data_IF_889199159881
#
_entry.id   IF_889199159881
#
_cell.length_a   1.000
_cell.length_b   1.000
_cell.length_c   1.000
_cell.angle_alpha   90.00
_cell.angle_beta   90.00
_cell.angle_gamma   90.00
#
_symmetry.space_group_name_H-M   'P 1'
#
loop_
_entity.id
_entity.type
_entity.pdbx_description
1 polymer ?
2 non-polymer ?
3 non-polymer ?
4 non-polymer ?
5 non-polymer ?
6 non-polymer ?
7 water ?
#
# COMPACT_ATOMS: atom_id res chain seq x y z
N UNK A 1 24.65 5.02 -7.54
CA UNK A 1 23.85 5.07 -6.33
C UNK A 1 22.53 5.80 -6.46
N UNK A 2 21.50 5.08 -6.93
CA UNK A 2 20.15 5.64 -7.08
C UNK A 2 19.40 5.49 -5.75
N UNK A 3 18.90 6.62 -5.23
CA UNK A 3 18.15 6.65 -3.98
C UNK A 3 16.71 7.04 -4.31
N UNK A 4 15.85 6.05 -4.49
CA UNK A 4 14.49 6.33 -4.96
C UNK A 4 13.69 7.15 -3.95
N UNK A 5 12.95 8.13 -4.45
CA UNK A 5 12.14 9.02 -3.62
C UNK A 5 10.73 8.45 -3.52
N UNK A 6 10.32 8.04 -2.30
CA UNK A 6 8.97 7.53 -2.06
C UNK A 6 8.11 8.59 -1.38
N UNK A 7 6.88 8.71 -1.84
CA UNK A 7 5.90 9.61 -1.24
C UNK A 7 4.63 8.83 -0.93
N UNK A 8 4.04 9.11 0.23
CA UNK A 8 2.76 8.53 0.63
C UNK A 8 1.75 9.67 0.70
N UNK A 9 0.65 9.54 -0.06
CA UNK A 9 -0.33 10.62 -0.22
C UNK A 9 -1.69 10.12 0.30
N UNK A 10 -2.17 10.72 1.38
CA UNK A 10 -3.50 10.42 1.88
C UNK A 10 -4.49 11.35 1.20
N UNK A 11 -5.62 10.77 0.76
CA UNK A 11 -6.63 11.56 0.04
C UNK A 11 -7.98 11.35 0.73
N UNK A 12 -8.56 12.41 1.26
CA UNK A 12 -9.81 12.28 1.98
C UNK A 12 -9.60 11.82 3.41
N UNK A 13 -10.72 11.62 4.09
CA UNK A 13 -10.64 11.36 5.52
C UNK A 13 -9.91 10.08 5.92
N UNK A 14 -10.38 8.94 5.42
CA UNK A 14 -9.78 7.67 5.81
C UNK A 14 -8.32 7.60 5.39
N UNK A 15 -8.02 8.04 4.17
CA UNK A 15 -6.62 8.06 3.72
C UNK A 15 -5.72 8.91 4.60
N UNK A 16 -6.20 10.09 5.03
CA UNK A 16 -5.38 10.90 5.91
C UNK A 16 -5.32 10.35 7.34
N UNK A 17 -6.37 9.64 7.80
CA UNK A 17 -6.27 8.96 9.09
C UNK A 17 -5.13 7.95 9.07
N UNK A 18 -5.07 7.14 8.00
CA UNK A 18 -4.03 6.13 7.88
C UNK A 18 -2.65 6.77 7.86
N UNK A 19 -2.51 7.89 7.14
CA UNK A 19 -1.24 8.60 7.10
C UNK A 19 -0.87 9.12 8.49
N UNK A 20 -1.84 9.69 9.21
CA UNK A 20 -1.53 10.21 10.54
C UNK A 20 -1.01 9.09 11.44
N UNK A 21 -1.67 7.94 11.41
CA UNK A 21 -1.24 6.85 12.28
C UNK A 21 0.10 6.26 11.85
N UNK A 22 0.42 6.31 10.56
CA UNK A 22 1.74 5.88 10.12
C UNK A 22 2.83 6.85 10.56
N UNK A 23 2.56 8.15 10.49
CA UNK A 23 3.51 9.16 10.96
C UNK A 23 3.84 8.96 12.43
N UNK A 24 2.84 8.56 13.22
CA UNK A 24 3.08 8.26 14.63
C UNK A 24 4.14 7.17 14.82
N UNK A 25 4.45 6.41 13.77
CA UNK A 25 5.55 5.45 13.80
C UNK A 25 6.89 6.06 13.40
N UNK A 26 6.91 7.33 12.99
CA UNK A 26 8.16 8.01 12.66
C UNK A 26 8.95 7.40 11.52
N UNK A 27 8.29 7.13 10.40
CA UNK A 27 8.97 6.55 9.25
C UNK A 27 9.85 7.59 8.58
N UNK A 28 11.13 7.25 8.37
CA UNK A 28 12.18 8.25 8.16
C UNK A 28 12.21 8.80 6.73
N UNK A 29 12.62 7.97 5.77
CA UNK A 29 12.99 8.46 4.45
C UNK A 29 11.79 8.78 3.55
N UNK A 30 10.58 8.66 4.04
CA UNK A 30 9.40 8.78 3.19
C UNK A 30 8.76 10.14 3.40
N UNK A 31 8.31 10.78 2.32
CA UNK A 31 7.61 12.04 2.41
C UNK A 31 6.10 11.77 2.45
N UNK A 32 5.42 12.39 3.41
CA UNK A 32 3.97 12.24 3.56
C UNK A 32 3.27 13.51 3.11
N UNK A 33 2.21 13.35 2.32
CA UNK A 33 1.42 14.45 1.79
C UNK A 33 -0.04 14.18 2.17
N UNK A 34 -0.73 15.21 2.68
CA UNK A 34 -2.13 15.08 3.05
C UNK A 34 -2.96 15.91 2.10
N UNK A 35 -3.95 15.29 1.44
CA UNK A 35 -4.82 15.99 0.50
C UNK A 35 -6.25 15.84 1.00
N UNK A 36 -6.94 16.96 1.21
CA UNK A 36 -8.33 16.84 1.61
C UNK A 36 -9.08 18.10 1.19
N UNK A 37 -10.41 17.96 1.00
CA UNK A 37 -11.29 19.13 0.90
C UNK A 37 -11.58 19.74 2.26
N UNK A 38 -11.69 18.88 3.27
CA UNK A 38 -12.12 19.17 4.65
C UNK A 38 -10.99 19.92 5.38
N UNK A 39 -11.13 21.23 5.51
CA UNK A 39 -10.07 22.02 6.12
C UNK A 39 -9.90 21.78 7.60
N UNK A 40 -10.99 21.45 8.29
CA UNK A 40 -10.91 21.11 9.71
C UNK A 40 -10.04 19.87 9.92
N UNK A 41 -10.34 18.78 9.20
CA UNK A 41 -9.54 17.57 9.30
C UNK A 41 -8.11 17.81 8.84
N UNK A 42 -7.94 18.54 7.74
CA UNK A 42 -6.58 18.77 7.23
C UNK A 42 -5.71 19.48 8.25
N UNK A 43 -6.29 20.42 9.01
CA UNK A 43 -5.54 21.19 10.00
C UNK A 43 -4.96 20.31 11.09
N UNK A 44 -5.52 19.12 11.28
CA UNK A 44 -5.05 18.17 12.27
C UNK A 44 -4.11 17.12 11.69
N UNK A 45 -3.83 17.18 10.39
CA UNK A 45 -2.88 16.26 9.80
C UNK A 45 -1.48 16.45 10.37
N UNK A 46 -0.76 15.36 10.52
CA UNK A 46 0.63 15.40 10.93
C UNK A 46 1.59 15.45 9.75
N UNK A 47 1.10 15.40 8.52
CA UNK A 47 1.97 15.38 7.36
C UNK A 47 2.65 16.72 7.15
N UNK A 48 3.90 16.65 6.67
CA UNK A 48 4.71 17.83 6.40
C UNK A 48 4.09 18.72 5.34
N UNK A 49 3.41 18.12 4.36
CA UNK A 49 2.86 18.84 3.22
C UNK A 49 1.36 18.64 3.24
N UNK A 50 0.61 19.74 3.24
CA UNK A 50 -0.85 19.68 3.28
C UNK A 50 -1.41 20.46 2.10
N UNK A 51 -2.32 19.84 1.36
CA UNK A 51 -2.91 20.47 0.17
C UNK A 51 -4.40 20.47 0.41
N UNK A 52 -4.98 21.64 0.60
CA UNK A 52 -6.44 21.76 0.66
C UNK A 52 -6.94 21.93 -0.77
N UNK A 53 -7.74 20.98 -1.24
CA UNK A 53 -8.24 21.03 -2.61
C UNK A 53 -9.69 21.49 -2.62
N UNK A 54 -10.08 22.16 -3.69
CA UNK A 54 -11.47 22.50 -3.85
C UNK A 54 -12.04 23.58 -2.96
N UNK A 55 -11.20 24.47 -2.42
CA UNK A 55 -11.72 25.46 -1.48
C UNK A 55 -12.81 26.33 -2.11
N UNK A 56 -12.67 26.71 -3.39
CA UNK A 56 -13.72 27.51 -4.01
C UNK A 56 -15.01 26.71 -4.20
N UNK A 57 -14.88 25.39 -4.33
CA UNK A 57 -16.02 24.53 -4.59
C UNK A 57 -16.78 24.19 -3.31
N UNK A 58 -16.05 23.76 -2.26
CA UNK A 58 -16.67 23.31 -1.02
C UNK A 58 -16.67 24.34 0.09
N UNK A 59 -16.11 25.53 -0.12
CA UNK A 59 -15.97 26.55 0.91
C UNK A 59 -15.18 26.04 2.12
N UNK A 60 -14.35 25.02 1.94
CA UNK A 60 -13.51 24.52 3.00
C UNK A 60 -14.08 23.30 3.71
N UNK A 61 -15.28 22.88 3.35
CA UNK A 61 -15.87 21.65 3.85
C UNK A 61 -15.40 20.44 3.05
N UNK A 62 -15.80 19.25 3.52
CA UNK A 62 -15.64 18.06 2.73
C UNK A 62 -16.60 18.07 1.54
N UNK A 63 -16.61 16.94 0.84
CA UNK A 63 -17.35 16.73 -0.40
C UNK A 63 -18.76 16.26 -0.17
N UNK A 64 -19.15 16.07 1.09
CA UNK A 64 -20.53 15.68 1.36
C UNK A 64 -20.95 14.37 0.71
N UNK A 65 -20.03 13.42 0.66
CA UNK A 65 -20.26 12.09 0.09
C UNK A 65 -20.55 12.14 -1.41
N UNK A 66 -20.18 13.23 -2.09
CA UNK A 66 -20.41 13.37 -3.53
C UNK A 66 -19.10 13.21 -4.28
N UNK A 67 -18.83 12.07 -4.94
CA UNK A 67 -17.51 11.90 -5.59
C UNK A 67 -17.27 12.89 -6.69
N UNK A 68 -18.33 13.40 -7.30
CA UNK A 68 -18.14 14.38 -8.36
C UNK A 68 -17.49 15.64 -7.83
N UNK A 69 -17.80 16.01 -6.59
CA UNK A 69 -17.16 17.17 -5.96
C UNK A 69 -15.71 16.85 -5.63
N UNK A 70 -15.43 15.62 -5.18
CA UNK A 70 -14.03 15.28 -4.92
C UNK A 70 -13.19 15.34 -6.18
N UNK A 71 -13.72 14.83 -7.29
CA UNK A 71 -13.00 14.85 -8.57
C UNK A 71 -12.76 16.28 -9.04
N UNK A 72 -13.81 17.10 -9.03
CA UNK A 72 -13.67 18.49 -9.47
C UNK A 72 -12.69 19.25 -8.59
N UNK A 73 -12.72 18.99 -7.27
CA UNK A 73 -11.77 19.64 -6.37
C UNK A 73 -10.33 19.29 -6.73
N UNK A 74 -10.06 18.00 -7.02
CA UNK A 74 -8.69 17.65 -7.40
C UNK A 74 -8.29 18.30 -8.72
N UNK A 75 -9.24 18.39 -9.65
CA UNK A 75 -8.94 19.02 -10.93
C UNK A 75 -8.68 20.52 -10.75
N UNK A 76 -9.49 21.20 -9.92
CA UNK A 76 -9.26 22.62 -9.59
C UNK A 76 -7.84 22.85 -9.09
N UNK A 77 -7.31 21.91 -8.31
CA UNK A 77 -6.00 22.06 -7.67
C UNK A 77 -4.91 21.22 -8.33
N UNK A 78 -5.09 20.83 -9.60
CA UNK A 78 -4.08 20.02 -10.28
C UNK A 78 -2.66 20.58 -10.12
N UNK A 79 -2.49 21.90 -10.22
CA UNK A 79 -1.12 22.44 -10.18
C UNK A 79 -0.48 22.26 -8.81
N UNK A 80 -1.27 22.39 -7.75
CA UNK A 80 -0.71 22.21 -6.42
C UNK A 80 -0.39 20.75 -6.16
N UNK A 81 -1.21 19.85 -6.71
CA UNK A 81 -0.92 18.42 -6.61
C UNK A 81 0.34 18.07 -7.37
N UNK A 82 0.47 18.57 -8.61
CA UNK A 82 1.70 18.34 -9.37
C UNK A 82 2.93 18.82 -8.61
N UNK A 83 2.86 20.05 -8.07
CA UNK A 83 3.97 20.60 -7.32
C UNK A 83 4.37 19.70 -6.16
N UNK A 84 3.38 19.14 -5.45
CA UNK A 84 3.67 18.32 -4.27
C UNK A 84 4.30 16.99 -4.66
N UNK A 85 3.88 16.43 -5.80
CA UNK A 85 4.40 15.12 -6.24
C UNK A 85 5.80 15.22 -6.84
N UNK A 86 6.17 16.40 -7.35
CA UNK A 86 7.43 16.58 -8.05
C UNK A 86 8.60 15.89 -7.36
N UNK A 87 9.36 15.14 -8.16
CA UNK A 87 10.53 14.44 -7.70
C UNK A 87 10.26 12.98 -7.31
N UNK A 88 9.00 12.59 -7.17
CA UNK A 88 8.70 11.24 -6.71
C UNK A 88 9.12 10.21 -7.74
N UNK A 89 9.71 9.11 -7.25
CA UNK A 89 9.95 7.93 -8.05
C UNK A 89 8.86 6.89 -7.84
N UNK A 90 8.27 6.90 -6.64
CA UNK A 90 7.18 5.98 -6.27
C UNK A 90 6.20 6.75 -5.41
N UNK A 91 4.93 6.62 -5.71
CA UNK A 91 3.86 7.25 -4.94
C UNK A 91 2.88 6.18 -4.49
N UNK A 92 2.61 6.14 -3.19
CA UNK A 92 1.47 5.40 -2.65
C UNK A 92 0.30 6.37 -2.47
N UNK A 93 -0.83 6.10 -3.10
CA UNK A 93 -2.03 6.93 -2.93
C UNK A 93 -2.98 6.12 -2.08
N UNK A 94 -3.29 6.62 -0.88
CA UNK A 94 -4.12 5.86 0.04
C UNK A 94 -5.41 6.61 0.35
N UNK A 95 -6.52 5.89 0.38
CA UNK A 95 -7.82 6.53 0.43
C UNK A 95 -8.87 5.50 0.83
N UNK A 96 -9.96 5.97 1.44
CA UNK A 96 -11.09 5.11 1.73
C UNK A 96 -12.12 5.36 0.66
N UNK A 97 -12.49 4.31 -0.07
CA UNK A 97 -13.48 4.47 -1.13
C UNK A 97 -14.90 4.47 -0.58
N UNK A 98 -15.76 5.29 -1.17
CA UNK A 98 -17.16 5.31 -0.82
C UNK A 98 -17.68 6.68 -0.41
N UNK A 99 -16.79 7.57 0.03
CA UNK A 99 -17.14 8.92 0.41
C UNK A 99 -16.99 9.81 -0.79
N UNK A 100 -16.86 11.11 -0.54
CA UNK A 100 -16.83 12.01 -1.68
C UNK A 100 -15.43 12.39 -2.14
N UNK A 101 -14.54 12.67 -1.18
CA UNK A 101 -13.21 13.15 -1.54
C UNK A 101 -12.31 12.01 -2.00
N UNK A 102 -12.17 10.96 -1.21
CA UNK A 102 -11.38 9.83 -1.67
C UNK A 102 -11.86 9.26 -3.00
N UNK A 103 -13.14 8.90 -3.07
CA UNK A 103 -13.68 8.31 -4.30
C UNK A 103 -13.37 9.15 -5.52
N UNK A 104 -13.53 10.47 -5.42
CA UNK A 104 -13.44 11.28 -6.62
C UNK A 104 -12.05 11.82 -6.86
N UNK A 105 -11.35 12.22 -5.79
CA UNK A 105 -10.03 12.83 -5.96
C UNK A 105 -8.89 11.82 -6.00
N UNK A 106 -9.01 10.67 -5.36
CA UNK A 106 -7.87 9.74 -5.36
C UNK A 106 -7.48 9.30 -6.76
N UNK A 107 -8.41 8.96 -7.68
CA UNK A 107 -7.99 8.64 -9.05
C UNK A 107 -7.33 9.80 -9.78
N UNK A 108 -7.71 11.04 -9.49
CA UNK A 108 -7.06 12.18 -10.13
C UNK A 108 -5.63 12.33 -9.62
N UNK A 109 -5.45 12.19 -8.31
CA UNK A 109 -4.12 12.24 -7.75
C UNK A 109 -3.25 11.14 -8.35
N UNK A 110 -3.79 9.92 -8.39
CA UNK A 110 -3.03 8.80 -8.97
C UNK A 110 -2.66 9.05 -10.43
N UNK A 111 -3.62 9.53 -11.24
CA UNK A 111 -3.33 9.83 -12.64
C UNK A 111 -2.18 10.85 -12.77
N UNK A 112 -2.20 11.89 -11.94
CA UNK A 112 -1.17 12.92 -12.03
C UNK A 112 0.20 12.32 -11.71
N UNK A 113 0.27 11.47 -10.68
CA UNK A 113 1.54 10.85 -10.33
C UNK A 113 2.02 9.94 -11.46
N UNK A 114 1.12 9.17 -12.07
CA UNK A 114 1.54 8.27 -13.13
C UNK A 114 1.94 9.05 -14.36
N UNK A 115 1.23 10.16 -14.65
CA UNK A 115 1.61 11.04 -15.76
C UNK A 115 3.01 11.60 -15.59
N UNK A 116 3.43 11.83 -14.34
CA UNK A 116 4.77 12.34 -14.08
C UNK A 116 5.83 11.25 -14.05
N UNK A 117 5.46 10.01 -14.37
CA UNK A 117 6.42 8.93 -14.48
C UNK A 117 6.70 8.17 -13.19
N UNK A 118 5.98 8.48 -12.11
CA UNK A 118 6.19 7.74 -10.86
C UNK A 118 5.51 6.39 -10.90
N UNK A 119 6.15 5.40 -10.29
CA UNK A 119 5.48 4.13 -10.03
C UNK A 119 4.36 4.40 -9.04
N UNK A 120 3.11 4.17 -9.45
CA UNK A 120 1.96 4.61 -8.65
C UNK A 120 1.17 3.43 -8.11
N UNK A 121 1.12 3.30 -6.78
CA UNK A 121 0.42 2.19 -6.13
C UNK A 121 -0.73 2.75 -5.32
N UNK A 122 -1.94 2.24 -5.54
CA UNK A 122 -3.08 2.66 -4.73
C UNK A 122 -3.28 1.65 -3.62
N UNK A 123 -3.62 2.14 -2.43
CA UNK A 123 -3.96 1.27 -1.29
C UNK A 123 -5.26 1.84 -0.72
N UNK A 124 -6.38 1.17 -0.98
CA UNK A 124 -7.69 1.75 -0.68
C UNK A 124 -8.51 0.73 0.07
N UNK A 125 -9.48 1.22 0.85
CA UNK A 125 -10.48 0.37 1.47
C UNK A 125 -11.79 0.41 0.70
N UNK A 126 -12.57 -0.68 0.79
CA UNK A 126 -13.99 -0.66 0.47
C UNK A 126 -14.77 -0.53 1.77
N UNK A 127 -15.97 0.04 1.72
CA UNK A 127 -16.74 0.27 2.94
C UNK A 127 -17.29 -1.02 3.54
N UNK A 128 -17.60 -0.94 4.84
CA UNK A 128 -18.28 -2.04 5.52
C UNK A 128 -19.65 -2.25 4.90
N UNK A 129 -20.07 -3.50 4.80
CA UNK A 129 -21.44 -3.78 4.40
C UNK A 129 -22.46 -3.01 5.24
N UNK A 130 -22.15 -2.76 6.53
CA UNK A 130 -23.14 -2.07 7.35
C UNK A 130 -23.32 -0.61 6.95
N UNK A 131 -22.44 -0.07 6.08
CA UNK A 131 -22.62 1.27 5.54
C UNK A 131 -23.60 1.33 4.38
N UNK A 132 -24.06 0.19 3.87
CA UNK A 132 -25.17 0.20 2.94
C UNK A 132 -24.74 -0.08 1.51
N UNK A 133 -25.68 -0.64 0.72
CA UNK A 133 -25.40 -0.96 -0.68
C UNK A 133 -25.01 0.28 -1.48
N UNK A 134 -25.65 1.41 -1.20
CA UNK A 134 -25.38 2.61 -1.99
C UNK A 134 -23.93 3.03 -1.83
N UNK A 135 -23.45 3.08 -0.60
CA UNK A 135 -22.05 3.43 -0.40
C UNK A 135 -21.12 2.40 -1.05
N UNK A 136 -21.50 1.12 -0.99
CA UNK A 136 -20.66 0.10 -1.63
C UNK A 136 -20.59 0.31 -3.14
N UNK A 137 -21.72 0.67 -3.75
CA UNK A 137 -21.72 0.88 -5.19
C UNK A 137 -20.90 2.11 -5.55
N UNK A 138 -21.03 3.18 -4.76
CA UNK A 138 -20.20 4.34 -5.00
C UNK A 138 -18.71 3.98 -4.87
N UNK A 139 -18.37 3.20 -3.84
CA UNK A 139 -16.98 2.80 -3.66
C UNK A 139 -16.48 1.94 -4.82
N UNK A 140 -17.31 1.03 -5.35
CA UNK A 140 -16.84 0.17 -6.43
C UNK A 140 -16.54 0.98 -7.68
N UNK A 141 -17.30 2.04 -7.94
CA UNK A 141 -16.94 2.93 -9.05
C UNK A 141 -15.60 3.60 -8.77
N UNK A 142 -15.33 3.97 -7.52
CA UNK A 142 -14.03 4.53 -7.18
C UNK A 142 -12.92 3.52 -7.39
N UNK A 143 -13.16 2.26 -6.98
CA UNK A 143 -12.14 1.23 -7.19
C UNK A 143 -11.81 1.10 -8.66
N UNK A 144 -12.84 1.07 -9.50
CA UNK A 144 -12.58 0.91 -10.93
C UNK A 144 -11.82 2.10 -11.50
N UNK A 145 -12.18 3.31 -11.08
CA UNK A 145 -11.43 4.48 -11.52
C UNK A 145 -9.98 4.41 -11.05
N UNK A 146 -9.77 3.93 -9.82
CA UNK A 146 -8.38 3.78 -9.33
C UNK A 146 -7.61 2.78 -10.18
N UNK A 147 -8.21 1.62 -10.49
CA UNK A 147 -7.55 0.64 -11.35
C UNK A 147 -7.08 1.29 -12.64
N UNK A 148 -7.91 2.16 -13.20
CA UNK A 148 -7.59 2.79 -14.48
C UNK A 148 -6.48 3.80 -14.36
N UNK A 149 -6.17 4.24 -13.14
CA UNK A 149 -5.23 5.35 -12.92
C UNK A 149 -3.90 4.93 -12.31
N UNK A 150 -3.79 3.73 -11.75
CA UNK A 150 -2.59 3.35 -11.02
C UNK A 150 -1.82 2.29 -11.82
N UNK A 151 -0.57 2.08 -11.40
CA UNK A 151 0.19 0.91 -11.83
C UNK A 151 -0.32 -0.36 -11.17
N UNK A 152 -0.54 -0.33 -9.84
CA UNK A 152 -0.97 -1.52 -9.13
C UNK A 152 -1.86 -1.07 -7.97
N UNK A 153 -2.86 -1.89 -7.64
CA UNK A 153 -3.88 -1.54 -6.67
C UNK A 153 -4.00 -2.60 -5.62
N UNK A 154 -3.98 -2.18 -4.35
CA UNK A 154 -4.26 -3.07 -3.22
C UNK A 154 -5.61 -2.66 -2.63
N UNK A 155 -6.56 -3.57 -2.57
CA UNK A 155 -7.88 -3.26 -2.05
C UNK A 155 -8.07 -3.98 -0.73
N UNK A 156 -8.39 -3.21 0.31
CA UNK A 156 -8.70 -3.76 1.63
C UNK A 156 -10.20 -3.64 1.87
N UNK A 157 -10.99 -4.71 1.77
CA UNK A 157 -12.42 -4.61 2.13
C UNK A 157 -12.52 -4.46 3.64
N UNK A 158 -13.14 -3.36 4.09
CA UNK A 158 -13.28 -3.15 5.54
C UNK A 158 -14.03 -4.32 6.19
N UNK A 159 -14.91 -4.99 5.45
CA UNK A 159 -15.59 -6.15 6.05
C UNK A 159 -14.59 -7.18 6.58
N UNK A 160 -13.39 -7.28 6.00
CA UNK A 160 -12.43 -8.26 6.49
C UNK A 160 -11.98 -7.97 7.92
N UNK A 161 -12.03 -6.70 8.34
CA UNK A 161 -11.71 -6.41 9.74
C UNK A 161 -12.67 -7.13 10.67
N UNK A 162 -13.88 -7.45 10.20
CA UNK A 162 -14.82 -8.12 11.09
C UNK A 162 -14.45 -9.58 11.27
N UNK A 163 -13.49 -10.05 10.49
CA UNK A 163 -13.00 -11.42 10.61
C UNK A 163 -11.89 -11.56 11.64
N UNK A 164 -11.30 -10.45 12.09
CA UNK A 164 -10.15 -10.48 12.99
C UNK A 164 -10.42 -9.81 14.33
N UNK A 165 -11.64 -9.36 14.62
CA UNK A 165 -11.96 -8.78 15.91
C UNK A 165 -12.83 -9.74 16.70
N UNK A 166 -12.83 -9.57 18.02
CA UNK A 166 -13.90 -10.17 18.81
C UNK A 166 -14.92 -9.07 19.11
N UNK A 167 -15.95 -9.38 19.91
CA UNK A 167 -17.02 -8.40 20.06
C UNK A 167 -16.59 -7.17 20.81
N UNK A 168 -15.43 -7.20 21.48
CA UNK A 168 -14.96 -6.07 22.26
C UNK A 168 -13.77 -5.32 21.67
N UNK A 169 -13.12 -5.83 20.62
CA UNK A 169 -11.93 -5.18 20.07
C UNK A 169 -12.23 -3.70 19.73
N UNK A 170 -11.47 -2.75 20.27
CA UNK A 170 -11.75 -1.34 19.95
C UNK A 170 -11.71 -1.09 18.45
N UNK A 171 -12.61 -0.21 17.99
CA UNK A 171 -12.59 0.16 16.58
C UNK A 171 -11.21 0.66 16.16
N UNK A 172 -10.57 1.47 17.00
CA UNK A 172 -9.27 2.03 16.60
C UNK A 172 -8.21 0.95 16.49
N UNK A 173 -8.26 -0.08 17.33
CA UNK A 173 -7.32 -1.19 17.19
C UNK A 173 -7.56 -1.94 15.88
N UNK A 174 -8.83 -2.11 15.49
CA UNK A 174 -9.12 -2.72 14.20
C UNK A 174 -8.57 -1.88 13.06
N UNK A 175 -8.76 -0.56 13.15
CA UNK A 175 -8.26 0.30 12.08
C UNK A 175 -6.73 0.21 11.95
N UNK A 176 -6.02 -0.02 13.06
CA UNK A 176 -4.56 -0.14 12.94
C UNK A 176 -4.16 -1.38 12.16
N UNK A 177 -4.97 -2.45 12.19
CA UNK A 177 -4.63 -3.61 11.37
C UNK A 177 -4.71 -3.27 9.90
N UNK A 178 -5.72 -2.49 9.50
CA UNK A 178 -5.79 -2.07 8.11
C UNK A 178 -4.64 -1.12 7.77
N UNK A 179 -4.30 -0.19 8.69
CA UNK A 179 -3.17 0.73 8.45
C UNK A 179 -1.89 -0.03 8.17
N UNK A 180 -1.73 -1.20 8.79
CA UNK A 180 -0.48 -1.94 8.69
C UNK A 180 -0.26 -2.52 7.29
N UNK A 181 -1.33 -2.72 6.52
CA UNK A 181 -1.17 -3.12 5.14
C UNK A 181 -0.33 -2.08 4.40
N UNK A 182 -0.73 -0.82 4.54
CA UNK A 182 0.03 0.29 3.92
C UNK A 182 1.42 0.41 4.54
N UNK A 183 1.51 0.40 5.87
CA UNK A 183 2.80 0.63 6.53
C UNK A 183 3.83 -0.43 6.13
N UNK A 184 3.43 -1.71 6.14
CA UNK A 184 4.42 -2.73 5.84
C UNK A 184 4.87 -2.65 4.39
N UNK A 185 3.97 -2.30 3.47
CA UNK A 185 4.36 -2.17 2.07
C UNK A 185 5.36 -1.04 1.85
N UNK A 186 5.07 0.13 2.42
CA UNK A 186 5.97 1.28 2.32
C UNK A 186 7.30 0.96 2.98
N UNK A 187 7.26 0.48 4.21
CA UNK A 187 8.49 0.14 4.91
C UNK A 187 9.28 -0.93 4.17
N UNK A 188 8.60 -1.94 3.62
CA UNK A 188 9.29 -3.01 2.93
C UNK A 188 10.02 -2.53 1.68
N UNK A 189 9.39 -1.65 0.90
CA UNK A 189 10.08 -1.07 -0.25
C UNK A 189 11.25 -0.22 0.22
N UNK A 190 11.03 0.58 1.27
CA UNK A 190 12.12 1.40 1.80
C UNK A 190 13.32 0.56 2.20
N UNK A 191 13.07 -0.60 2.83
CA UNK A 191 14.17 -1.49 3.20
C UNK A 191 14.88 -2.03 1.97
N UNK A 192 14.11 -2.40 0.96
CA UNK A 192 14.69 -2.95 -0.26
C UNK A 192 15.63 -1.96 -0.91
N UNK A 193 15.24 -0.69 -0.93
CA UNK A 193 16.08 0.35 -1.51
C UNK A 193 17.32 0.59 -0.67
N UNK A 194 17.19 0.60 0.65
CA UNK A 194 18.28 1.05 1.50
C UNK A 194 19.35 -0.01 1.73
N UNK A 195 18.97 -1.27 1.80
CA UNK A 195 19.84 -2.35 2.25
C UNK A 195 20.45 -3.03 1.03
N UNK A 196 21.72 -3.43 1.12
CA UNK A 196 22.36 -4.21 0.07
C UNK A 196 22.23 -5.69 0.40
N UNK A 197 21.55 -6.46 -0.47
CA UNK A 197 21.35 -7.87 -0.23
C UNK A 197 22.47 -8.74 -0.80
N UNK A 198 22.62 -9.94 -0.24
CA UNK A 198 23.54 -10.91 -0.81
C UNK A 198 23.12 -11.33 -2.20
N UNK A 199 21.82 -11.50 -2.42
CA UNK A 199 21.24 -11.42 -3.76
C UNK A 199 20.42 -10.15 -3.77
N UNK A 200 20.94 -9.12 -4.44
CA UNK A 200 20.45 -7.75 -4.29
C UNK A 200 19.33 -7.47 -5.27
N UNK A 201 18.22 -6.95 -4.76
CA UNK A 201 17.09 -6.49 -5.55
C UNK A 201 17.03 -4.97 -5.40
N UNK A 202 16.48 -4.28 -6.38
CA UNK A 202 16.45 -2.83 -6.21
C UNK A 202 15.18 -2.26 -6.84
N UNK A 203 15.13 -0.93 -6.94
CA UNK A 203 13.88 -0.31 -7.36
C UNK A 203 13.52 -0.69 -8.80
N UNK A 204 14.51 -0.96 -9.65
CA UNK A 204 14.16 -1.39 -10.99
C UNK A 204 13.42 -2.74 -11.00
N UNK A 205 13.76 -3.65 -10.08
CA UNK A 205 12.99 -4.90 -9.92
C UNK A 205 11.57 -4.62 -9.46
N UNK A 206 11.39 -3.70 -8.49
CA UNK A 206 10.04 -3.30 -8.07
C UNK A 206 9.25 -2.77 -9.27
N UNK A 207 9.90 -1.93 -10.09
CA UNK A 207 9.23 -1.38 -11.27
C UNK A 207 8.80 -2.49 -12.23
N UNK A 208 9.66 -3.47 -12.46
CA UNK A 208 9.28 -4.57 -13.37
C UNK A 208 8.05 -5.32 -12.85
N UNK A 209 8.02 -5.60 -11.54
CA UNK A 209 6.91 -6.39 -11.00
C UNK A 209 5.61 -5.57 -10.88
N UNK A 210 5.70 -4.26 -10.61
CA UNK A 210 4.50 -3.49 -10.26
C UNK A 210 4.01 -2.53 -11.35
N UNK A 211 4.83 -2.21 -12.35
CA UNK A 211 4.41 -1.17 -13.31
C UNK A 211 3.34 -1.74 -14.24
N UNK A 212 2.19 -1.06 -14.31
CA UNK A 212 1.08 -1.46 -15.18
C UNK A 212 0.66 -2.93 -15.00
N UNK A 213 0.40 -3.36 -13.74
CA UNK A 213 0.16 -4.79 -13.46
C UNK A 213 -1.10 -5.09 -12.65
N UNK A 214 -2.05 -4.17 -12.54
CA UNK A 214 -3.39 -4.52 -12.03
C UNK A 214 -3.46 -4.66 -10.50
N UNK A 215 -3.97 -5.79 -10.02
CA UNK A 215 -4.10 -6.02 -8.59
C UNK A 215 -2.75 -6.42 -8.00
N UNK A 216 -2.57 -6.13 -6.71
CA UNK A 216 -1.31 -6.46 -6.05
C UNK A 216 -1.55 -6.92 -4.62
N UNK A 217 -0.57 -7.66 -4.14
CA UNK A 217 -0.41 -8.10 -2.75
C UNK A 217 0.97 -7.65 -2.29
N UNK A 218 1.05 -7.13 -1.06
CA UNK A 218 2.31 -6.75 -0.43
C UNK A 218 2.25 -7.32 0.98
N UNK A 219 3.04 -8.35 1.26
CA UNK A 219 2.92 -9.07 2.51
C UNK A 219 4.26 -9.34 3.17
N UNK A 220 4.19 -9.59 4.47
CA UNK A 220 5.39 -9.89 5.24
C UNK A 220 5.04 -10.96 6.25
N UNK A 221 5.98 -11.88 6.47
CA UNK A 221 5.81 -12.94 7.46
C UNK A 221 7.09 -13.10 8.26
N UNK A 222 6.93 -13.25 9.57
CA UNK A 222 8.08 -13.41 10.47
C UNK A 222 7.88 -14.67 11.30
N UNK A 223 8.89 -15.55 11.33
CA UNK A 223 8.78 -16.74 12.15
C UNK A 223 10.15 -17.18 12.65
N UNK A 224 10.13 -18.05 13.65
CA UNK A 224 11.36 -18.61 14.20
C UNK A 224 11.16 -20.11 14.38
N UNK A 225 12.22 -20.78 14.81
CA UNK A 225 12.10 -22.16 15.18
C UNK A 225 11.99 -23.12 14.02
N UNK A 226 11.49 -24.31 14.34
CA UNK A 226 11.25 -25.34 13.34
C UNK A 226 10.26 -24.84 12.29
N UNK A 227 10.56 -25.16 11.04
CA UNK A 227 9.69 -24.82 9.92
C UNK A 227 9.53 -23.30 9.72
N UNK A 228 10.50 -22.52 10.22
CA UNK A 228 10.37 -21.06 10.16
C UNK A 228 10.19 -20.53 8.74
N UNK A 229 10.90 -21.11 7.76
CA UNK A 229 10.80 -20.57 6.40
C UNK A 229 9.43 -20.81 5.79
N UNK A 230 8.89 -22.02 5.94
CA UNK A 230 7.54 -22.31 5.46
C UNK A 230 6.52 -21.43 6.18
N UNK A 231 6.65 -21.33 7.51
CA UNK A 231 5.65 -20.57 8.27
C UNK A 231 5.72 -19.08 7.94
N UNK A 232 6.92 -18.54 7.75
CA UNK A 232 7.02 -17.12 7.41
C UNK A 232 6.49 -16.85 6.01
N UNK A 233 6.77 -17.74 5.06
CA UNK A 233 6.27 -17.55 3.70
C UNK A 233 4.76 -17.69 3.65
N UNK A 234 4.21 -18.66 4.38
CA UNK A 234 2.75 -18.78 4.46
C UNK A 234 2.13 -17.51 5.02
N UNK A 235 2.75 -16.89 6.04
CA UNK A 235 2.20 -15.65 6.60
C UNK A 235 2.26 -14.51 5.60
N UNK A 236 3.34 -14.43 4.83
CA UNK A 236 3.50 -13.31 3.92
C UNK A 236 2.42 -13.30 2.84
N UNK A 237 1.91 -14.47 2.45
CA UNK A 237 0.92 -14.54 1.37
C UNK A 237 -0.48 -14.78 1.87
N UNK A 238 -0.71 -14.79 3.18
CA UNK A 238 -2.00 -15.20 3.75
C UNK A 238 -2.53 -14.13 4.71
N UNK A 239 -2.68 -12.90 4.25
CA UNK A 239 -3.34 -11.91 5.13
C UNK A 239 -4.86 -12.08 5.08
N UNK A 240 -5.53 -12.09 6.22
CA UNK A 240 -7.00 -12.14 6.20
C UNK A 240 -7.65 -10.88 5.62
N UNK A 241 -6.88 -9.84 5.30
CA UNK A 241 -7.42 -8.53 5.00
C UNK A 241 -7.47 -8.20 3.51
N UNK A 242 -6.97 -9.05 2.65
CA UNK A 242 -6.87 -8.65 1.27
C UNK A 242 -8.01 -9.24 0.45
N UNK A 243 -8.42 -8.48 -0.55
CA UNK A 243 -9.34 -8.94 -1.57
C UNK A 243 -8.63 -9.92 -2.52
N UNK A 244 -7.52 -9.48 -3.09
CA UNK A 244 -6.77 -10.26 -4.07
C UNK A 244 -5.88 -11.26 -3.34
N UNK A 245 -6.21 -12.54 -3.45
CA UNK A 245 -5.32 -13.60 -3.02
C UNK A 245 -4.20 -13.82 -4.04
N UNK A 246 -3.17 -14.55 -3.63
CA UNK A 246 -2.01 -14.75 -4.51
C UNK A 246 -2.26 -15.79 -5.59
N UNK A 247 -3.39 -16.50 -5.55
CA UNK A 247 -3.69 -17.50 -6.57
C UNK A 247 -3.71 -16.86 -7.95
N UNK A 248 -2.86 -17.35 -8.85
CA UNK A 248 -2.83 -16.84 -10.20
C UNK A 248 -1.83 -15.73 -10.47
N UNK A 249 -1.02 -15.35 -9.48
CA UNK A 249 -0.05 -14.26 -9.68
C UNK A 249 0.90 -14.55 -10.83
N UNK A 250 1.10 -13.54 -11.68
CA UNK A 250 2.01 -13.61 -12.83
C UNK A 250 3.34 -12.94 -12.57
N UNK A 251 3.49 -12.24 -11.46
CA UNK A 251 4.74 -11.60 -11.11
C UNK A 251 4.93 -11.65 -9.61
N UNK A 252 6.13 -12.02 -9.16
CA UNK A 252 6.44 -12.09 -7.73
C UNK A 252 7.82 -11.51 -7.52
N UNK A 253 7.90 -10.54 -6.61
CA UNK A 253 9.17 -10.11 -6.04
C UNK A 253 9.17 -10.63 -4.61
N UNK A 254 10.13 -11.50 -4.31
CA UNK A 254 10.18 -12.17 -3.01
C UNK A 254 11.56 -11.98 -2.40
N UNK A 255 11.61 -11.73 -1.09
CA UNK A 255 12.90 -11.63 -0.43
C UNK A 255 12.88 -12.41 0.87
N UNK A 256 13.99 -13.06 1.21
CA UNK A 256 14.13 -13.71 2.51
C UNK A 256 15.28 -13.03 3.25
N UNK A 257 15.03 -12.60 4.48
CA UNK A 257 16.07 -12.04 5.35
C UNK A 257 16.22 -12.99 6.54
N UNK A 258 17.47 -13.36 6.84
CA UNK A 258 17.72 -14.11 8.05
C UNK A 258 19.13 -13.82 8.53
N UNK A 259 19.49 -14.46 9.64
CA UNK A 259 20.85 -14.42 10.13
C UNK A 259 21.76 -15.37 9.35
N UNK A 260 22.97 -15.55 9.88
CA UNK A 260 23.94 -16.41 9.19
C UNK A 260 23.45 -17.86 9.09
N UNK A 261 22.47 -18.27 9.89
CA UNK A 261 21.97 -19.64 9.85
C UNK A 261 21.04 -19.91 8.67
N UNK A 262 20.65 -18.88 7.92
CA UNK A 262 19.71 -19.05 6.82
C UNK A 262 20.22 -20.10 5.83
N UNK A 263 19.45 -21.16 5.63
CA UNK A 263 19.95 -22.27 4.83
C UNK A 263 19.45 -22.19 3.40
N UNK A 264 20.21 -22.77 2.47
CA UNK A 264 19.73 -22.83 1.09
C UNK A 264 18.44 -23.61 1.02
N UNK A 265 18.36 -24.72 1.75
CA UNK A 265 17.13 -25.51 1.74
C UNK A 265 15.92 -24.69 2.17
N UNK A 266 16.06 -23.86 3.18
CA UNK A 266 14.83 -23.18 3.58
C UNK A 266 14.48 -22.04 2.64
N UNK A 267 15.47 -21.44 1.94
CA UNK A 267 15.13 -20.56 0.83
C UNK A 267 14.28 -21.27 -0.21
N UNK A 268 14.64 -22.51 -0.58
CA UNK A 268 13.84 -23.28 -1.53
C UNK A 268 12.44 -23.52 -0.98
N UNK A 269 12.34 -23.89 0.30
CA UNK A 269 11.01 -24.17 0.85
C UNK A 269 10.11 -22.95 0.79
N UNK A 270 10.65 -21.79 1.15
CA UNK A 270 9.85 -20.56 1.11
C UNK A 270 9.43 -20.25 -0.32
N UNK A 271 10.38 -20.31 -1.26
CA UNK A 271 10.02 -20.05 -2.66
C UNK A 271 8.94 -21.01 -3.15
N UNK A 272 9.05 -22.29 -2.80
CA UNK A 272 8.06 -23.26 -3.27
C UNK A 272 6.66 -22.94 -2.72
N UNK A 273 6.58 -22.48 -1.46
CA UNK A 273 5.28 -22.10 -0.90
C UNK A 273 4.64 -21.02 -1.77
N UNK A 274 5.44 -20.02 -2.16
CA UNK A 274 4.91 -18.91 -2.95
C UNK A 274 4.59 -19.36 -4.38
N UNK A 275 5.48 -20.15 -4.98
CA UNK A 275 5.26 -20.69 -6.31
C UNK A 275 4.00 -21.55 -6.39
N UNK A 276 3.75 -22.35 -5.34
CA UNK A 276 2.64 -23.30 -5.41
C UNK A 276 1.28 -22.61 -5.44
N UNK A 277 1.23 -21.29 -5.49
CA UNK A 277 0.01 -20.55 -5.73
C UNK A 277 0.04 -19.74 -7.01
N UNK A 278 1.18 -19.12 -7.32
CA UNK A 278 1.34 -18.30 -8.52
C UNK A 278 1.18 -19.13 -9.80
N UNK A 279 1.09 -18.41 -10.91
CA UNK A 279 0.99 -19.03 -12.21
C UNK A 279 2.29 -19.77 -12.53
N UNK A 280 2.19 -20.85 -13.30
CA UNK A 280 3.39 -21.61 -13.65
C UNK A 280 4.40 -20.76 -14.40
N UNK A 281 3.92 -19.73 -15.11
CA UNK A 281 4.77 -18.84 -15.87
C UNK A 281 5.07 -17.54 -15.13
N UNK A 282 5.09 -17.58 -13.80
CA UNK A 282 5.29 -16.36 -13.01
C UNK A 282 6.71 -15.82 -13.22
N UNK A 283 6.82 -14.52 -13.41
CA UNK A 283 8.14 -13.89 -13.37
C UNK A 283 8.51 -13.73 -11.90
N UNK A 284 9.44 -14.55 -11.38
CA UNK A 284 9.84 -14.45 -9.98
C UNK A 284 11.20 -13.79 -9.86
N UNK A 285 11.28 -12.76 -9.05
CA UNK A 285 12.55 -12.09 -8.74
C UNK A 285 12.78 -12.36 -7.26
N UNK A 286 13.78 -13.20 -6.96
CA UNK A 286 14.04 -13.68 -5.62
C UNK A 286 15.31 -13.06 -5.07
N UNK A 287 15.23 -12.54 -3.85
CA UNK A 287 16.39 -11.95 -3.22
C UNK A 287 16.59 -12.51 -1.83
N UNK A 288 17.79 -12.26 -1.30
CA UNK A 288 18.18 -12.72 0.03
C UNK A 288 19.03 -11.66 0.72
N UNK A 289 18.78 -11.44 2.01
CA UNK A 289 19.60 -10.59 2.85
C UNK A 289 20.09 -11.43 4.02
N UNK A 290 21.37 -11.35 4.32
CA UNK A 290 21.91 -11.93 5.53
C UNK A 290 22.17 -10.80 6.51
N UNK A 291 21.37 -10.75 7.57
CA UNK A 291 21.51 -9.75 8.62
C UNK A 291 22.06 -10.44 9.85
N UNK A 292 23.37 -10.37 10.11
CA UNK A 292 23.95 -11.11 11.24
C UNK A 292 23.41 -10.67 12.59
N UNK A 293 22.74 -9.52 12.68
CA UNK A 293 22.09 -9.13 13.93
C UNK A 293 20.98 -10.10 14.29
N UNK A 294 20.34 -10.69 13.29
CA UNK A 294 19.29 -11.67 13.56
C UNK A 294 19.91 -12.96 14.08
N UNK A 295 19.13 -13.67 14.89
CA UNK A 295 19.55 -14.97 15.39
C UNK A 295 18.62 -16.00 14.75
N UNK A 296 17.52 -16.37 15.40
CA UNK A 296 16.65 -17.42 14.88
C UNK A 296 15.51 -16.90 14.00
N UNK A 297 15.30 -15.58 13.91
CA UNK A 297 14.18 -15.05 13.14
C UNK A 297 14.46 -15.06 11.64
N UNK A 298 13.43 -15.36 10.85
CA UNK A 298 13.48 -15.26 9.40
C UNK A 298 12.31 -14.38 8.96
N UNK A 299 12.53 -13.52 7.97
CA UNK A 299 11.50 -12.62 7.49
C UNK A 299 11.32 -12.88 6.01
N UNK A 300 10.10 -13.20 5.59
CA UNK A 300 9.79 -13.37 4.17
C UNK A 300 8.88 -12.23 3.74
N UNK A 301 9.22 -11.59 2.63
CA UNK A 301 8.41 -10.50 2.10
C UNK A 301 8.06 -10.80 0.65
N UNK A 302 6.81 -10.51 0.26
CA UNK A 302 6.29 -10.85 -1.06
C UNK A 302 5.54 -9.67 -1.66
N UNK A 303 5.87 -9.32 -2.91
CA UNK A 303 5.00 -8.54 -3.79
C UNK A 303 4.48 -9.50 -4.85
N UNK A 304 3.17 -9.57 -5.03
CA UNK A 304 2.62 -10.43 -6.07
C UNK A 304 1.66 -9.63 -6.92
N UNK A 305 1.78 -9.74 -8.25
CA UNK A 305 0.94 -8.96 -9.16
C UNK A 305 0.49 -9.82 -10.33
N UNK A 306 -0.50 -9.31 -11.07
CA UNK A 306 -0.83 -9.85 -12.37
C UNK A 306 -1.95 -10.86 -12.42
N UNK A 307 -3.18 -10.41 -12.20
CA UNK A 307 -4.30 -11.34 -12.18
C UNK A 307 -5.30 -11.00 -13.29
#
# INVERSE_FOLDING_TARGET
GHMATLKVIGVGGGGNNAVNRMIDHGMNNVEFIAINTDGQALNLSKAESKIQIGEKLTRGLGAGANPEIGKKAAEESREQIEDAIQGADMVFVTSGMGGGTGTGAAPVVAKIAKEMGALTVGVVTRPFSFEGRKRQTQAAAGVEAMKAAVDTLIVIPNDRLLDIVDKSTPMMEAFKEADNVLRQGVQGISDLIAVSGEVNLDFADVKTIMSNQGSALMGIGVSSGENRAVEAAKKAISSPLLETSIVGAQGVLMNITGGESLSLFEAQEAADIVQDAADEDVNMIFGTVINPELQDEIVVTVIATGF
#
